data_IF_127329534281
#
_entry.id   IF_127329534281
#
_cell.length_a   1.000
_cell.length_b   1.000
_cell.length_c   1.000
_cell.angle_alpha   90.00
_cell.angle_beta   90.00
_cell.angle_gamma   90.00
#
_symmetry.space_group_name_H-M   'P 1'
#
loop_
_entity.id
_entity.type
_entity.pdbx_description
1 polymer ?
#
# COMPACT_ATOMS: atom_id res chain seq x y z
N UNK A 1 -19.24 8.58 -69.20
CA UNK A 1 -18.05 8.16 -68.76
C UNK A 1 -17.90 8.65 -67.52
N UNK A 2 -17.30 10.14 -67.73
CA UNK A 2 -16.88 11.08 -67.21
C UNK A 2 -17.61 11.34 -65.73
N UNK A 3 -18.91 11.26 -65.82
CA UNK A 3 -19.56 11.83 -64.31
C UNK A 3 -19.31 10.83 -63.20
N UNK A 4 -18.80 9.65 -63.60
CA UNK A 4 -19.02 8.40 -62.51
C UNK A 4 -17.70 8.87 -61.85
N UNK A 5 -16.71 9.19 -62.42
CA UNK A 5 -15.33 9.63 -61.88
C UNK A 5 -15.22 10.44 -60.96
N UNK A 6 -15.94 11.62 -61.17
CA UNK A 6 -16.13 13.10 -60.56
C UNK A 6 -17.04 12.48 -58.80
N UNK A 7 -17.98 11.45 -59.10
CA UNK A 7 -18.62 11.22 -57.85
C UNK A 7 -18.01 10.32 -57.08
N UNK A 8 -17.26 9.44 -57.81
CA UNK A 8 -16.25 8.61 -57.07
C UNK A 8 -14.82 9.66 -56.30
N UNK A 9 -14.48 10.25 -56.71
CA UNK A 9 -13.59 11.34 -56.27
C UNK A 9 -14.02 12.13 -54.99
N UNK A 10 -14.76 12.51 -55.16
CA UNK A 10 -15.80 13.47 -54.26
C UNK A 10 -16.11 12.65 -52.91
N UNK A 11 -16.31 11.24 -53.08
CA UNK A 11 -16.55 9.92 -52.18
C UNK A 11 -15.34 9.61 -51.47
N UNK A 12 -14.33 9.57 -52.13
CA UNK A 12 -13.30 9.39 -51.56
C UNK A 12 -12.56 10.73 -50.63
N UNK A 13 -12.71 11.90 -51.03
CA UNK A 13 -11.75 12.99 -50.39
C UNK A 13 -13.26 12.85 -48.82
N UNK A 14 -13.76 12.62 -48.89
CA UNK A 14 -14.92 13.06 -47.57
C UNK A 14 -14.74 11.39 -46.66
N UNK A 15 -13.68 10.75 -47.44
CA UNK A 15 -13.40 9.72 -46.36
C UNK A 15 -12.04 9.93 -45.44
N UNK A 16 -11.52 10.94 -46.25
CA UNK A 16 -10.11 11.45 -45.36
C UNK A 16 -10.37 12.83 -45.12
N UNK A 17 -11.46 13.00 -44.45
CA UNK A 17 -11.51 14.24 -43.44
C UNK A 17 -11.95 13.86 -42.14
N UNK A 18 -11.66 12.10 -41.78
CA UNK A 18 -12.08 12.30 -40.58
C UNK A 18 -10.91 11.59 -39.04
N UNK A 19 -9.80 12.49 -39.27
CA UNK A 19 -9.44 12.31 -38.25
C UNK A 19 -9.51 13.40 -36.98
N UNK A 20 -10.51 12.62 -36.22
CA UNK A 20 -10.92 13.60 -35.08
C UNK A 20 -9.05 13.61 -34.14
N UNK A 21 -8.52 14.60 -34.19
CA UNK A 21 -7.40 14.59 -33.04
C UNK A 21 -8.16 14.32 -31.58
N UNK A 22 -8.54 13.91 -31.02
CA UNK A 22 -8.35 13.45 -29.56
C UNK A 22 -7.56 15.00 -28.68
N UNK A 23 -7.44 15.78 -28.59
CA UNK A 23 -6.45 16.73 -27.73
C UNK A 23 -6.48 16.14 -26.27
N UNK A 24 -6.06 15.47 -25.51
CA UNK A 24 -6.20 14.85 -24.15
C UNK A 24 -5.89 16.11 -23.45
N UNK A 25 -6.36 17.03 -22.99
CA UNK A 25 -5.72 17.71 -21.83
C UNK A 25 -5.76 17.29 -20.70
N UNK A 26 -4.45 16.89 -20.18
CA UNK A 26 -4.00 16.32 -19.24
C UNK A 26 -3.95 17.50 -17.96
N UNK A 27 -5.09 17.34 -17.43
CA UNK A 27 -5.00 18.60 -15.88
C UNK A 27 -4.10 18.06 -14.94
N UNK A 28 -2.73 18.11 -14.46
CA UNK A 28 -2.57 18.36 -13.06
C UNK A 28 -2.81 19.16 -12.05
N UNK A 29 -3.41 18.06 -10.85
CA UNK A 29 -4.18 18.82 -9.79
C UNK A 29 -3.36 18.22 -9.16
N UNK A 30 -3.32 18.91 -7.53
CA UNK A 30 -2.75 18.06 -5.98
C UNK A 30 -4.05 17.66 -5.59
N UNK A 31 -3.78 16.90 -5.08
CA UNK A 31 -5.65 16.11 -4.17
C UNK A 31 -5.05 16.48 -2.53
N UNK A 32 -5.68 17.40 -1.85
CA UNK A 32 -5.28 17.33 -0.78
C UNK A 32 -5.04 16.65 0.43
N UNK A 33 -3.93 17.01 0.97
CA UNK A 33 -4.04 15.58 1.78
C UNK A 33 -5.26 15.72 3.31
N UNK A 34 -5.43 14.42 3.71
CA UNK A 34 -6.66 14.58 5.08
C UNK A 34 -6.12 15.43 6.04
N UNK A 35 -4.45 15.21 6.29
CA UNK A 35 -3.96 16.22 7.68
C UNK A 35 -3.26 16.99 6.64
N UNK A 36 -3.63 18.20 8.13
CA UNK A 36 -2.82 19.90 7.38
C UNK A 36 -1.84 19.87 8.41
N UNK A 37 -0.51 19.71 8.31
CA UNK A 37 0.47 20.23 9.13
C UNK A 37 0.79 21.87 8.98
N UNK A 38 1.36 22.53 10.24
CA UNK A 38 1.32 23.80 9.84
C UNK A 38 3.00 23.75 9.55
N UNK A 39 2.80 25.16 8.89
CA UNK A 39 4.46 25.06 8.26
C UNK A 39 5.73 25.58 9.24
N UNK A 40 5.21 25.64 10.85
CA UNK A 40 6.90 24.96 11.31
C UNK A 40 6.55 23.71 11.71
N UNK A 41 6.24 22.87 11.38
CA UNK A 41 6.46 21.18 12.34
C UNK A 41 7.60 21.09 10.64
N UNK A 42 8.55 20.49 10.41
CA UNK A 42 9.25 20.82 9.48
C UNK A 42 10.25 19.42 9.31
N UNK A 43 10.45 19.03 10.64
CA UNK A 43 11.27 17.89 10.56
C UNK A 43 10.63 17.19 12.19
N UNK A 44 10.63 15.46 11.16
CA UNK A 44 9.70 14.78 11.61
C UNK A 44 10.43 13.16 11.73
N UNK A 45 10.23 12.63 13.14
CA UNK A 45 10.81 11.16 13.39
C UNK A 45 9.48 10.28 12.92
N UNK A 46 9.99 9.14 11.94
CA UNK A 46 8.81 7.75 11.82
C UNK A 46 9.47 6.87 12.89
N UNK A 47 8.71 6.37 13.24
CA UNK A 47 8.66 5.35 15.07
C UNK A 47 8.09 4.07 15.00
N UNK A 48 8.43 2.96 15.25
CA UNK A 48 7.69 1.56 15.15
C UNK A 48 7.16 1.70 16.52
N UNK A 49 5.97 1.93 16.64
CA UNK A 49 5.39 1.72 18.36
C UNK A 49 4.05 0.42 17.90
N UNK A 50 4.42 -0.51 17.44
CA UNK A 50 3.60 -1.27 17.64
C UNK A 50 4.01 -2.31 18.87
N UNK A 51 2.69 -3.25 18.76
CA UNK A 51 3.20 -4.26 20.02
C UNK A 51 4.27 -5.18 19.66
N UNK A 52 4.85 -5.64 20.61
CA UNK A 52 5.81 -6.56 20.90
C UNK A 52 5.03 -8.00 20.37
N UNK A 53 5.29 -8.24 18.93
CA UNK A 53 4.05 -9.24 18.45
C UNK A 53 5.48 -10.25 17.40
N UNK A 54 5.26 -11.44 17.30
CA UNK A 54 6.63 -11.97 16.28
C UNK A 54 5.71 -11.27 14.58
N UNK A 55 6.67 -10.82 13.78
CA UNK A 55 6.56 -10.20 12.78
C UNK A 55 6.25 -11.22 11.73
N UNK A 56 5.60 -10.94 10.68
CA UNK A 56 5.14 -12.38 9.13
C UNK A 56 4.66 -13.23 10.18
N UNK A 57 3.65 -13.17 11.14
CA UNK A 57 3.61 -14.35 11.86
C UNK A 57 2.00 -14.41 11.02
N UNK A 58 1.63 -15.66 10.83
CA UNK A 58 0.54 -16.04 10.40
C UNK A 58 -0.77 -16.26 11.82
N UNK A 59 -1.59 -15.44 11.81
CA UNK A 59 -2.30 -15.35 12.42
C UNK A 59 -3.79 -16.26 12.79
N UNK A 60 -4.40 -16.81 11.00
CA UNK A 60 -5.80 -17.26 10.71
C UNK A 60 -5.32 -18.00 9.24
N UNK A 61 -5.52 -19.36 9.30
CA UNK A 61 -5.89 -19.59 7.89
C UNK A 61 -7.20 -20.36 7.63
N UNK A 62 -7.96 -19.94 6.66
CA UNK A 62 -9.01 -20.09 6.23
C UNK A 62 -9.10 -21.08 4.95
N UNK A 63 -9.92 -21.90 4.66
CA UNK A 63 -10.30 -22.55 3.56
C UNK A 63 -11.58 -22.34 3.11
N UNK A 64 -11.46 -21.36 2.67
CA UNK A 64 -12.82 -20.69 1.64
C UNK A 64 -13.82 -21.70 0.68
N UNK A 65 -14.87 -21.86 0.80
CA UNK A 65 -15.65 -22.95 -0.15
C UNK A 65 -15.55 -22.03 -1.88
N UNK A 66 -15.16 -23.22 -2.55
CA UNK A 66 -15.08 -22.14 -3.66
C UNK A 66 -16.48 -21.55 -4.23
N UNK A 67 -15.68 -20.68 -4.97
CA UNK A 67 -17.47 -19.49 -5.15
C UNK A 67 -17.27 -19.95 -6.78
N UNK A 68 -16.68 -20.69 -7.82
CA UNK A 68 -17.03 -20.73 -9.08
C UNK A 68 -16.58 -22.19 -9.26
N UNK A 69 -17.33 -22.50 -10.57
CA UNK A 69 -16.82 -24.05 -10.88
C UNK A 69 -15.60 -24.32 -11.15
N UNK A 70 -14.99 -23.28 -11.77
CA UNK A 70 -13.39 -23.10 -12.25
C UNK A 70 -12.60 -23.26 -11.35
N UNK A 71 -12.44 -22.80 -9.88
CA UNK A 71 -11.77 -22.64 -8.90
C UNK A 71 -11.45 -23.87 -8.69
N UNK A 72 -9.97 -24.07 -8.37
CA UNK A 72 -9.35 -25.15 -7.92
C UNK A 72 -8.86 -25.32 -6.62
N UNK A 73 -8.86 -24.21 -6.14
CA UNK A 73 -7.93 -23.86 -4.81
C UNK A 73 -8.14 -22.55 -4.48
N UNK A 74 -8.90 -22.13 -3.02
CA UNK A 74 -8.59 -21.16 -2.38
C UNK A 74 -8.28 -20.89 -0.85
N UNK A 75 -7.36 -20.12 -0.55
CA UNK A 75 -6.96 -20.12 0.96
C UNK A 75 -7.30 -18.56 1.12
N UNK A 76 -7.30 -18.32 2.70
CA UNK A 76 -7.34 -17.03 2.69
C UNK A 76 -6.35 -17.23 4.01
N UNK A 77 -5.62 -15.85 4.30
CA UNK A 77 -4.68 -16.00 5.62
C UNK A 77 -4.35 -14.67 6.21
N UNK A 78 -4.78 -14.53 7.30
CA UNK A 78 -4.05 -12.93 7.99
C UNK A 78 -3.19 -13.02 8.43
N UNK A 79 -1.97 -12.33 8.85
CA UNK A 79 -1.05 -11.69 8.73
C UNK A 79 -0.67 -10.80 9.87
N UNK A 80 0.06 -10.35 10.54
CA UNK A 80 1.24 -9.24 11.26
C UNK A 80 2.05 -9.07 10.22
N UNK A 81 2.25 -7.86 9.44
CA UNK A 81 3.23 -7.26 8.57
C UNK A 81 4.57 -7.16 9.49
N UNK A 82 5.78 -7.03 8.68
CA UNK A 82 6.64 -6.51 9.06
C UNK A 82 7.23 -5.17 9.82
N UNK A 83 6.75 -4.56 10.65
CA UNK A 83 6.99 -3.67 11.21
C UNK A 83 8.33 -2.88 11.06
N UNK A 84 9.49 -3.34 11.42
CA UNK A 84 10.54 -2.35 10.91
C UNK A 84 10.55 -2.22 9.10
N UNK A 85 10.46 -3.16 8.19
CA UNK A 85 10.16 -3.15 7.12
C UNK A 85 8.99 -1.92 6.81
N UNK A 86 8.01 -2.22 7.28
CA UNK A 86 7.22 -0.67 6.72
C UNK A 86 7.79 0.16 7.55
N UNK A 87 8.18 0.57 9.01
CA UNK A 87 8.62 1.65 9.32
C UNK A 87 10.03 2.67 8.26
N UNK A 88 10.46 1.66 7.70
CA UNK A 88 11.44 2.16 6.91
C UNK A 88 10.90 2.20 5.45
N UNK A 89 10.33 1.83 4.82
CA UNK A 89 9.37 1.88 3.87
C UNK A 89 8.61 3.54 4.08
N UNK A 90 7.66 4.09 5.41
CA UNK A 90 6.95 4.74 5.19
C UNK A 90 7.70 6.02 5.67
N UNK A 91 9.10 5.63 6.21
CA UNK A 91 10.37 6.96 6.08
C UNK A 91 11.00 7.36 5.24
N UNK A 92 10.94 6.40 4.12
CA UNK A 92 12.14 6.29 2.68
C UNK A 92 10.56 7.35 1.73
N UNK A 93 9.25 6.75 1.71
CA UNK A 93 8.48 7.49 0.85
C UNK A 93 7.93 9.07 1.65
N UNK A 94 8.12 9.23 2.69
CA UNK A 94 7.59 10.65 3.14
C UNK A 94 9.23 11.52 2.77
N UNK A 95 10.14 10.87 2.73
CA UNK A 95 11.57 11.63 2.47
C UNK A 95 11.34 12.13 0.98
N UNK A 96 10.82 10.68 0.19
CA UNK A 96 11.14 11.09 -1.18
C UNK A 96 9.55 12.14 -1.43
N UNK A 97 8.36 12.88 -0.64
CA UNK A 97 7.83 13.47 -1.45
C UNK A 97 8.55 14.67 -0.72
N UNK A 98 9.86 15.20 -0.59
CA UNK A 98 10.15 16.44 -0.35
C UNK A 98 9.33 17.27 0.74
N UNK A 99 8.01 16.76 1.57
CA UNK A 99 7.21 17.81 1.65
C UNK A 99 7.95 18.27 3.59
N UNK A 100 8.73 17.20 4.28
CA UNK A 100 9.35 17.89 5.49
C UNK A 100 11.04 18.53 5.06
N UNK A 101 11.59 18.94 5.95
CA UNK A 101 12.57 19.89 5.80
C UNK A 101 13.92 18.51 6.05
N UNK A 102 13.36 17.13 6.88
CA UNK A 102 14.12 16.23 7.54
C UNK A 102 12.92 15.14 7.69
N UNK A 103 13.18 14.06 7.62
CA UNK A 103 12.80 12.41 8.12
C UNK A 103 13.63 11.45 8.65
N UNK A 104 13.74 12.10 9.61
CA UNK A 104 14.18 10.32 10.67
C UNK A 104 13.84 9.53 10.96
N UNK A 105 14.35 8.72 10.79
CA UNK A 105 14.20 7.48 11.14
C UNK A 105 14.42 6.87 12.79
N UNK A 106 13.47 5.96 13.85
CA UNK A 106 14.29 5.44 14.78
C UNK A 106 13.79 4.04 14.38
N UNK A 107 15.07 3.43 14.46
CA UNK A 107 15.47 1.85 14.03
C UNK A 107 15.01 1.13 15.38
N UNK A 108 14.91 1.55 16.25
CA UNK A 108 14.37 1.02 17.72
C UNK A 108 12.82 1.03 17.48
N UNK A 109 12.26 -0.67 18.00
CA UNK A 109 10.92 -0.59 17.91
C UNK A 109 10.38 -0.46 19.47
N UNK A 110 9.59 0.55 19.30
CA UNK A 110 9.77 1.39 21.13
C UNK A 110 9.12 0.24 22.00
N UNK A 111 8.55 -0.72 21.70
CA UNK A 111 7.56 -1.79 22.17
C UNK A 111 7.79 -2.95 22.36
N UNK A 112 9.75 -3.03 22.27
CA UNK A 112 10.43 -4.21 22.09
C UNK A 112 10.80 -4.83 23.29
N UNK A 113 10.69 -4.06 24.43
CA UNK A 113 10.62 -4.72 26.27
C UNK A 113 9.21 -4.58 26.77
N UNK A 114 8.34 -4.74 26.08
CA UNK A 114 6.85 -4.96 27.20
C UNK A 114 6.79 -6.28 26.75
N UNK A 115 6.78 -6.55 28.33
CA UNK A 115 6.22 -7.72 28.73
C UNK A 115 4.49 -8.15 28.34
N UNK A 116 3.55 -7.16 28.27
CA UNK A 116 2.28 -7.15 28.57
C UNK A 116 1.76 -6.38 27.67
N UNK A 117 1.12 -7.11 26.88
CA UNK A 117 0.49 -5.70 25.67
C UNK A 117 -0.12 -4.64 26.65
N UNK A 118 -0.07 -3.82 26.64
CA UNK A 118 -0.34 -2.57 26.76
C UNK A 118 -0.86 -1.58 25.75
N UNK A 119 -2.01 -0.26 25.78
CA UNK A 119 -2.35 0.63 24.96
C UNK A 119 -1.43 1.07 24.34
N UNK A 120 -1.46 0.96 22.71
CA UNK A 120 -0.35 1.35 21.91
C UNK A 120 -0.40 2.51 21.83
N UNK A 121 -0.78 3.48 22.99
CA UNK A 121 -0.78 4.66 22.62
C UNK A 121 0.91 5.27 23.60
N UNK A 122 1.34 6.96 22.66
CA UNK A 122 2.39 7.18 23.73
C UNK A 122 2.00 8.20 24.17
N UNK A 123 2.61 7.70 25.50
CA UNK A 123 2.15 9.27 26.33
C UNK A 123 2.92 10.46 26.17
N UNK A 124 2.40 11.68 27.19
CA UNK A 124 2.77 12.68 26.50
C UNK A 124 4.65 12.83 26.61
N UNK A 125 4.81 11.91 27.57
CA UNK A 125 6.30 12.02 28.17
C UNK A 125 7.18 11.53 27.21
N UNK A 126 6.73 10.30 27.00
CA UNK A 126 7.29 9.74 25.46
C UNK A 126 7.74 10.41 24.62
N UNK A 127 6.57 10.94 24.15
CA UNK A 127 6.98 11.66 22.71
C UNK A 127 7.61 12.84 22.68
N UNK A 128 7.61 13.57 24.21
CA UNK A 128 8.67 14.74 24.81
C UNK A 128 9.99 14.08 24.82
N UNK A 129 10.13 13.09 25.22
CA UNK A 129 11.89 12.51 25.38
C UNK A 129 11.81 12.06 23.79
N UNK A 130 11.00 11.27 22.80
CA UNK A 130 11.93 11.10 21.37
C UNK A 130 12.13 12.45 20.96
N UNK A 131 11.19 13.49 21.12
CA UNK A 131 10.95 14.26 20.16
C UNK A 131 12.25 15.09 20.04
N UNK A 132 12.81 15.68 21.53
CA UNK A 132 13.82 15.61 21.59
C UNK A 132 15.54 15.41 21.44
N UNK A 133 15.28 13.92 21.80
CA UNK A 133 16.30 12.76 22.08
C UNK A 133 16.65 13.19 20.21
N UNK A 134 16.01 13.17 19.45
CA UNK A 134 15.89 12.71 17.64
C UNK A 134 16.17 14.18 17.48
N UNK A 135 15.74 15.00 17.97
CA UNK A 135 15.76 16.56 17.37
C UNK A 135 14.57 16.71 16.49
N UNK A 136 13.54 16.84 16.64
CA UNK A 136 12.43 16.70 15.31
C UNK A 136 11.35 17.49 16.25
N UNK A 137 10.37 17.87 15.33
CA UNK A 137 9.11 18.89 16.11
C UNK A 137 7.94 17.59 16.44
N UNK A 138 7.76 16.47 15.82
CA UNK A 138 6.80 15.81 16.10
C UNK A 138 7.29 14.36 14.96
N UNK A 139 6.30 13.38 15.37
CA UNK A 139 6.31 12.18 15.38
C UNK A 139 5.35 11.65 14.41
N UNK A 140 5.49 10.65 13.33
CA UNK A 140 4.53 9.59 12.94
C UNK A 140 5.16 8.27 13.48
N UNK A 141 3.86 7.83 14.25
CA UNK A 141 4.04 6.50 14.67
C UNK A 141 3.30 5.33 14.02
N UNK A 142 4.06 4.32 13.42
CA UNK A 142 3.51 3.58 13.14
C UNK A 142 2.59 2.35 14.27
N UNK A 143 1.46 2.14 14.21
CA UNK A 143 1.07 1.48 15.52
C UNK A 143 0.51 0.36 15.08
N UNK A 144 -0.14 -0.35 14.23
CA UNK A 144 -0.25 -1.78 13.61
C UNK A 144 -0.07 -1.61 12.04
N UNK A 145 0.08 -3.00 11.78
CA UNK A 145 -0.30 -3.44 10.55
C UNK A 145 -0.96 -4.83 10.41
N UNK A 146 -1.63 -4.96 9.74
CA UNK A 146 -2.49 -6.26 9.33
C UNK A 146 -3.02 -6.92 7.55
N UNK A 147 -2.28 -7.42 7.77
CA UNK A 147 -2.49 -8.36 6.22
C UNK A 147 -3.61 -9.37 6.05
N UNK A 148 -4.65 -9.45 5.06
CA UNK A 148 -5.07 -10.43 4.65
C UNK A 148 -4.72 -10.67 3.00
N UNK A 149 -4.38 -11.92 3.02
CA UNK A 149 -3.93 -12.41 1.47
C UNK A 149 -5.06 -13.87 1.43
N UNK A 150 -5.83 -13.87 0.14
CA UNK A 150 -6.13 -14.57 -0.79
C UNK A 150 -5.61 -14.78 -1.78
N UNK A 151 -5.18 -16.61 -2.12
CA UNK A 151 -4.48 -17.25 -2.75
C UNK A 151 -5.57 -17.89 -3.41
N UNK A 152 -5.55 -17.93 -4.78
CA UNK A 152 -6.90 -18.26 -5.54
C UNK A 152 -6.04 -19.34 -6.81
N UNK A 153 -6.27 -20.46 -7.26
CA UNK A 153 -5.86 -21.22 -8.62
C UNK A 153 -7.30 -21.31 -8.85
N UNK A 154 -7.43 -21.15 -10.52
CA UNK A 154 -8.65 -21.03 -11.12
C UNK A 154 -8.31 -22.11 -12.67
N UNK A 155 -8.77 -22.71 -13.28
CA UNK A 155 -8.77 -23.05 -14.43
C UNK A 155 -9.47 -22.02 -15.62
N UNK A 156 -8.63 -21.86 -16.69
CA UNK A 156 -9.77 -21.04 -17.77
C UNK A 156 -9.44 -21.68 -18.92
N UNK A 157 -10.93 -22.37 -19.16
CA UNK A 157 -11.16 -23.08 -20.01
C UNK A 157 -10.77 -22.32 -21.89
N UNK A 158 -11.20 -21.20 -21.61
CA UNK A 158 -11.20 -20.69 -23.23
C UNK A 158 -9.76 -20.34 -23.35
N UNK A 159 -8.60 -20.47 -22.77
CA UNK A 159 -7.09 -20.35 -22.90
C UNK A 159 -6.47 -21.59 -22.57
N UNK A 160 -7.12 -22.72 -22.03
CA UNK A 160 -6.67 -24.24 -21.67
C UNK A 160 -5.52 -24.08 -20.55
N UNK A 161 -5.25 -22.74 -19.70
CA UNK A 161 -4.38 -22.71 -18.75
C UNK A 161 -4.94 -22.50 -17.25
N UNK A 162 -4.05 -22.83 -16.08
CA UNK A 162 -4.52 -22.42 -15.18
C UNK A 162 -4.25 -21.34 -14.55
N UNK A 163 -4.73 -20.23 -13.90
CA UNK A 163 -4.51 -18.77 -13.61
C UNK A 163 -4.14 -18.91 -12.24
N UNK A 164 -3.39 -18.96 -11.09
CA UNK A 164 -2.87 -18.63 -9.98
C UNK A 164 -2.85 -17.02 -9.53
N UNK A 165 -3.45 -16.87 -8.10
CA UNK A 165 -3.65 -14.87 -8.45
C UNK A 165 -3.36 -15.02 -6.43
N UNK A 166 -2.60 -14.08 -6.06
CA UNK A 166 -2.20 -13.77 -4.79
C UNK A 166 -2.73 -12.16 -4.55
N UNK A 167 -3.70 -12.32 -4.11
CA UNK A 167 -4.09 -10.82 -3.64
C UNK A 167 -3.96 -10.32 -2.04
N UNK A 168 -2.84 -9.47 -1.69
CA UNK A 168 -3.21 -9.11 -0.47
C UNK A 168 -3.55 -7.79 -0.01
N UNK A 169 -4.50 -7.30 0.51
CA UNK A 169 -4.91 -5.85 1.39
C UNK A 169 -4.21 -5.78 2.25
N UNK A 170 -3.54 -5.10 2.93
CA UNK A 170 -2.84 -4.68 4.00
C UNK A 170 -3.98 -3.23 4.62
N UNK A 171 -3.87 -2.98 5.75
CA UNK A 171 -4.20 -2.21 6.58
C UNK A 171 -3.21 -1.72 7.65
N UNK A 172 -2.04 -0.47 6.99
CA UNK A 172 -1.70 -0.27 8.38
C UNK A 172 -2.50 1.26 8.88
N UNK A 173 -2.16 0.98 10.49
CA UNK A 173 -2.45 2.50 11.57
C UNK A 173 -1.12 2.79 11.68
N UNK A 174 -1.16 4.53 11.29
CA UNK A 174 -0.68 5.79 11.85
C UNK A 174 -1.07 6.35 12.52
N UNK A 175 -0.58 6.74 13.35
CA UNK A 175 -0.25 8.10 14.76
C UNK A 175 0.22 9.26 14.53
N UNK A 176 0.05 10.97 14.68
CA UNK A 176 0.80 12.07 14.82
C UNK A 176 0.56 12.01 16.11
N UNK A 177 2.14 12.96 16.59
CA UNK A 177 1.95 13.14 17.45
C UNK A 177 3.20 14.08 17.77
N UNK A 178 2.78 14.82 18.70
CA UNK A 178 2.95 16.51 19.16
C UNK A 178 3.39 16.36 20.30
N UNK A 179 4.91 17.13 20.63
CA UNK A 179 5.02 17.40 22.39
C UNK A 179 4.60 17.84 23.42
N UNK A 180 3.27 18.75 22.79
CA UNK A 180 2.86 19.52 23.21
C UNK A 180 1.43 19.49 23.68
N UNK A 181 1.19 18.28 23.12
CA UNK A 181 -0.12 17.62 23.31
C UNK A 181 -0.13 15.86 23.95
N UNK A 182 -1.28 15.91 24.51
CA UNK A 182 -1.59 14.34 25.40
C UNK A 182 -2.44 14.10 24.29
N UNK A 183 -1.80 12.35 23.88
CA UNK A 183 -2.53 11.79 23.24
C UNK A 183 -2.23 12.02 21.53
N UNK A 184 -2.46 10.99 20.47
CA UNK A 184 -2.57 11.68 19.16
C UNK A 184 -3.24 12.75 18.64
N UNK A 185 -2.59 13.22 17.44
CA UNK A 185 -2.87 14.70 17.07
C UNK A 185 -3.91 14.01 15.73
N UNK A 186 -3.57 12.91 15.27
CA UNK A 186 -4.43 12.37 14.39
C UNK A 186 -4.20 11.10 14.18
N UNK A 187 -5.25 10.11 13.65
CA UNK A 187 -5.02 8.64 13.37
C UNK A 187 -5.63 8.52 12.00
N UNK A 188 -4.25 7.86 11.22
CA UNK A 188 -4.93 7.59 9.92
C UNK A 188 -4.91 5.99 9.77
N UNK A 189 -6.32 5.60 9.26
CA UNK A 189 -6.63 4.16 9.16
C UNK A 189 -6.26 4.03 7.65
N UNK A 190 -5.33 3.46 6.71
CA UNK A 190 -5.93 3.33 5.56
C UNK A 190 -5.69 1.80 4.79
N UNK A 191 -6.06 1.53 3.97
CA UNK A 191 -5.75 0.40 3.08
C UNK A 191 -5.59 0.21 1.67
N UNK A 192 -4.94 -0.17 1.18
CA UNK A 192 -4.67 -1.01 -0.13
C UNK A 192 -4.27 -2.54 -0.46
N UNK A 193 -4.01 -2.36 -1.64
CA UNK A 193 -4.10 -4.05 -2.30
C UNK A 193 -2.97 -3.95 -3.13
N UNK A 194 -1.79 -4.74 -2.83
CA UNK A 194 -1.11 -5.17 -4.17
C UNK A 194 -1.17 -6.64 -4.20
N UNK A 195 -1.41 -7.39 -5.51
CA UNK A 195 -1.39 -8.60 -6.50
C UNK A 195 -0.11 -8.92 -7.15
N UNK A 196 -0.11 -10.77 -7.36
CA UNK A 196 0.97 -11.16 -8.16
C UNK A 196 -0.12 -12.30 -9.04
N UNK A 197 0.22 -12.55 -10.58
CA UNK A 197 -0.27 -13.60 -10.69
C UNK A 197 0.39 -14.16 -11.76
N UNK A 198 0.15 -15.79 -11.74
CA UNK A 198 0.62 -16.63 -12.67
C UNK A 198 -0.17 -17.39 -13.28
N UNK A 199 0.87 -18.05 -14.86
CA UNK A 199 -0.45 -18.69 -15.80
C UNK A 199 -0.05 -19.94 -16.24
N UNK A 200 0.06 -20.62 -16.02
CA UNK A 200 0.77 -21.87 -16.89
C UNK A 200 -0.43 -23.54 -17.33
N UNK A 201 0.19 -24.34 -18.08
CA UNK A 201 -0.48 -25.81 -18.10
C UNK A 201 -0.42 -26.49 -16.81
N UNK A 202 -0.44 -25.96 -15.90
CA UNK A 202 -0.58 -27.41 -14.73
C UNK A 202 -0.75 -26.83 -13.40
N UNK A 203 -1.53 -26.85 -12.34
CA UNK A 203 -1.81 -25.90 -11.18
C UNK A 203 -0.54 -26.75 -10.58
N UNK A 204 0.33 -27.28 -10.56
CA UNK A 204 1.14 -27.97 -9.80
C UNK A 204 2.48 -26.79 -10.16
N UNK A 205 2.71 -26.78 -11.48
CA UNK A 205 3.43 -25.96 -11.88
C UNK A 205 3.33 -24.36 -11.58
N UNK A 206 1.63 -23.62 -11.51
CA UNK A 206 1.43 -22.45 -11.50
C UNK A 206 1.12 -21.97 -9.64
N UNK A 207 1.00 -23.11 -9.09
CA UNK A 207 1.37 -23.10 -7.57
C UNK A 207 2.86 -22.80 -6.84
N UNK A 208 3.71 -23.52 -8.32
CA UNK A 208 5.65 -22.94 -7.47
C UNK A 208 5.76 -22.24 -8.23
N UNK A 209 5.45 -21.24 -8.72
CA UNK A 209 5.43 -20.15 -9.03
C UNK A 209 4.89 -18.80 -8.58
N UNK A 210 4.04 -19.21 -8.13
CA UNK A 210 3.41 -17.97 -7.39
C UNK A 210 4.40 -17.66 -6.25
N UNK A 211 4.44 -16.09 -5.79
CA UNK A 211 5.50 -15.59 -4.97
C UNK A 211 5.14 -16.44 -3.71
N UNK A 212 6.50 -16.62 -2.96
CA UNK A 212 6.00 -17.46 -1.75
C UNK A 212 5.47 -16.20 -0.75
N UNK A 213 5.22 -17.48 0.21
CA UNK A 213 4.82 -16.28 1.46
C UNK A 213 5.68 -15.46 2.20
N UNK A 214 6.80 -15.75 2.24
CA UNK A 214 8.01 -14.67 2.81
C UNK A 214 7.68 -13.50 1.78
N UNK A 215 8.27 -13.93 0.68
CA UNK A 215 8.32 -12.60 -0.19
C UNK A 215 6.90 -12.06 -0.13
N UNK A 216 5.83 -12.34 -0.10
CA UNK A 216 4.77 -12.10 -0.57
C UNK A 216 4.62 -10.48 1.11
N UNK A 217 4.45 -11.78 2.42
CA UNK A 217 5.01 -10.69 3.67
C UNK A 217 5.80 -9.66 3.30
N UNK A 218 6.85 -9.87 3.33
CA UNK A 218 8.19 -8.80 2.87
C UNK A 218 7.51 -7.64 1.91
N UNK A 219 7.25 -8.09 0.58
CA UNK A 219 6.86 -6.99 -0.29
C UNK A 219 5.44 -5.98 0.36
N UNK A 220 4.95 -7.30 0.47
CA UNK A 220 3.32 -6.21 1.22
C UNK A 220 3.33 -5.31 2.25
N UNK A 221 4.88 -6.15 3.01
CA UNK A 221 5.47 -4.81 4.31
C UNK A 221 5.50 -3.46 3.29
N UNK A 222 6.38 -3.45 2.89
CA UNK A 222 6.98 -2.68 1.78
C UNK A 222 6.22 -1.87 1.47
N UNK A 223 5.07 -1.87 0.50
CA UNK A 223 3.71 -1.53 0.33
C UNK A 223 3.24 -1.19 1.44
N UNK A 224 2.78 -1.65 2.37
CA UNK A 224 2.05 -0.86 3.31
C UNK A 224 2.48 0.35 3.76
N UNK A 225 3.92 0.56 4.19
CA UNK A 225 4.60 1.87 4.38
C UNK A 225 4.34 3.21 3.54
N UNK A 226 3.80 2.43 2.21
CA UNK A 226 3.91 3.96 1.35
C UNK A 226 1.94 4.12 1.36
N UNK A 227 1.23 3.44 1.53
CA UNK A 227 -0.22 3.30 1.80
C UNK A 227 -0.47 4.84 2.33
N UNK A 228 0.16 5.31 3.58
CA UNK A 228 -0.51 5.90 4.66
C UNK A 228 -0.04 7.75 4.11
N UNK A 229 1.06 7.76 2.95
CA UNK A 229 1.24 9.37 2.71
C UNK A 229 0.62 9.80 1.88
N UNK A 230 -0.19 9.30 1.20
CA UNK A 230 -1.76 10.16 0.63
C UNK A 230 -2.06 10.15 0.92
N UNK A 231 -2.60 9.76 2.80
CA UNK A 231 -3.60 10.62 3.49
C UNK A 231 -2.78 11.63 4.16
N UNK A 232 -1.37 11.90 4.63
CA UNK A 232 -0.82 12.36 5.06
C UNK A 232 -0.46 13.80 4.21
N UNK A 233 0.26 13.78 2.95
CA UNK A 233 0.70 14.64 2.33
C UNK A 233 0.02 14.90 1.25
N UNK A 234 -0.25 15.95 0.46
CA UNK A 234 -1.06 16.47 -0.92
C UNK A 234 -0.12 15.70 -1.86
N UNK A 235 -0.68 14.95 -3.00
CA UNK A 235 -0.66 13.81 -4.10
C UNK A 235 -1.20 14.31 -5.29
#
# INVERSE_FOLDING_TARGET
MTKYHYCLLLMGSLLLGSCQSVEQLSIDYMLPAEVSFPATLKRVAVVNNMPNVPDNKLIISEEEQKKSENEVARLTNYYNGDAAITTESLAEALANENYFEEVVICDSALRSKDINPRESTLSRDEVLELTQNLDVDFLIALENIQMRSNRKISYMPDWGVFLGTVDVKVYPTVRIYLPNRKGPMVTVNSNDSIFWEEAGNGEASVRSRLISEEDMVKQASEFAGTVPVRHLLPY
#
